data_IF_350329616206
#
_entry.id   IF_350329616206
#
_cell.length_a   1.000
_cell.length_b   1.000
_cell.length_c   1.000
_cell.angle_alpha   90.00
_cell.angle_beta   90.00
_cell.angle_gamma   90.00
#
_symmetry.space_group_name_H-M   'P 1'
#
loop_
_entity.id
_entity.type
_entity.pdbx_description
1 polymer ?
#
# COMPACT_ATOMS: atom_id res chain seq x y z
N UNK A 1 -0.06 6.14 -21.05
CA UNK A 1 0.13 6.67 -19.81
C UNK A 1 -0.25 5.74 -18.77
N UNK A 2 -1.32 5.66 -18.03
CA UNK A 2 -2.40 4.99 -17.42
C UNK A 2 -0.97 3.56 -16.99
N UNK A 3 -0.55 2.90 -18.23
CA UNK A 3 0.30 1.44 -17.64
C UNK A 3 1.75 1.46 -17.62
N UNK A 4 2.39 2.94 -18.47
CA UNK A 4 3.61 2.56 -18.49
C UNK A 4 4.37 3.86 -17.95
N UNK A 5 3.32 4.97 -17.80
CA UNK A 5 4.50 6.52 -17.20
C UNK A 5 4.27 6.80 -15.30
N UNK A 6 3.10 6.59 -15.44
CA UNK A 6 2.30 6.54 -14.56
C UNK A 6 2.01 8.25 -14.03
N UNK A 7 1.61 8.83 -14.97
CA UNK A 7 0.89 10.15 -15.40
C UNK A 7 -0.20 9.77 -14.76
N UNK A 8 -1.04 9.18 -15.29
CA UNK A 8 -2.40 9.40 -15.02
C UNK A 8 -2.69 8.30 -13.65
N UNK A 9 -3.81 9.10 -12.67
CA UNK A 9 -3.70 8.52 -11.63
C UNK A 9 -4.99 7.37 -11.39
N UNK A 10 -6.07 7.88 -12.39
CA UNK A 10 -7.28 6.83 -13.02
C UNK A 10 -7.64 7.35 -14.51
N UNK A 11 -8.08 6.30 -15.23
CA UNK A 11 -8.83 5.89 -16.44
C UNK A 11 -10.02 5.77 -16.03
N UNK A 12 -11.00 6.67 -16.99
CA UNK A 12 -12.42 6.57 -17.65
C UNK A 12 -12.67 6.19 -18.76
N UNK A 13 -13.90 5.76 -19.38
CA UNK A 13 -14.26 4.99 -20.59
C UNK A 13 -15.27 6.06 -21.02
N UNK A 14 -15.58 7.03 -20.37
CA UNK A 14 -16.44 8.30 -20.94
C UNK A 14 -16.15 9.32 -20.02
N UNK A 15 -16.81 10.28 -20.18
CA UNK A 15 -16.32 11.86 -19.61
C UNK A 15 -17.01 11.84 -18.46
N UNK A 16 -18.56 11.38 -18.59
CA UNK A 16 -19.46 11.29 -16.89
C UNK A 16 -18.43 10.46 -16.08
N UNK A 17 -18.04 9.03 -15.98
CA UNK A 17 -17.39 8.20 -15.50
C UNK A 17 -15.63 9.05 -14.63
N UNK A 18 -15.74 9.81 -15.55
CA UNK A 18 -14.36 10.58 -15.23
C UNK A 18 -14.52 12.08 -14.44
N UNK A 19 -15.90 12.67 -14.47
CA UNK A 19 -16.45 13.47 -13.48
C UNK A 19 -16.97 12.53 -12.35
N UNK A 20 -17.37 11.58 -12.31
CA UNK A 20 -17.87 10.87 -11.17
C UNK A 20 -16.41 10.73 -10.21
N UNK A 21 -15.63 10.06 -11.13
CA UNK A 21 -13.88 10.03 -10.59
C UNK A 21 -13.62 10.88 -10.06
N UNK A 22 -13.34 12.21 -10.62
CA UNK A 22 -12.90 13.41 -9.84
C UNK A 22 -13.70 13.98 -9.07
N UNK A 23 -15.51 14.17 -8.63
CA UNK A 23 -16.13 13.84 -7.16
C UNK A 23 -15.72 13.44 -6.51
N UNK A 24 -15.25 11.89 -6.80
CA UNK A 24 -15.47 10.74 -5.60
C UNK A 24 -13.39 11.63 -4.74
N UNK A 25 -12.33 11.80 -6.39
CA UNK A 25 -11.55 12.08 -5.12
C UNK A 25 -11.80 13.59 -4.71
N UNK A 26 -12.30 14.48 -5.16
CA UNK A 26 -12.64 15.74 -4.04
C UNK A 26 -12.90 15.61 -3.25
N UNK A 27 -13.79 14.98 -3.30
CA UNK A 27 -14.93 14.11 -1.53
C UNK A 27 -14.03 13.43 -0.73
N UNK A 28 -13.23 12.60 -1.18
CA UNK A 28 -12.37 11.74 0.13
C UNK A 28 -11.47 12.80 0.22
N UNK A 29 -10.54 13.87 -0.53
CA UNK A 29 -10.04 14.85 0.15
C UNK A 29 -10.40 15.75 0.73
N UNK A 30 -11.50 16.65 0.20
CA UNK A 30 -12.07 17.51 1.14
C UNK A 30 -13.28 17.73 1.95
N UNK A 31 -13.32 16.58 2.04
CA UNK A 31 -14.75 16.23 3.34
C UNK A 31 -14.28 14.82 3.98
N UNK A 32 -13.33 14.68 4.31
CA UNK A 32 -12.71 13.49 5.12
C UNK A 32 -13.44 12.76 5.97
N UNK A 33 -14.26 13.12 6.38
CA UNK A 33 -15.19 12.93 7.65
C UNK A 33 -14.33 12.60 9.35
N UNK A 34 -14.52 12.32 10.26
CA UNK A 34 -14.44 11.72 11.52
C UNK A 34 -14.51 10.27 11.52
N UNK A 35 -13.51 9.86 12.33
CA UNK A 35 -13.87 8.39 12.84
C UNK A 35 -14.68 8.16 13.69
N UNK A 36 -15.60 7.16 13.65
CA UNK A 36 -16.94 6.39 14.26
C UNK A 36 -16.02 4.86 14.53
N UNK A 37 -15.86 4.96 15.35
CA UNK A 37 -15.38 3.47 15.91
C UNK A 37 -16.64 2.43 16.26
N UNK A 38 -17.81 2.71 16.34
CA UNK A 38 -19.31 2.32 16.69
C UNK A 38 -19.85 1.65 15.13
N UNK A 39 -18.97 2.69 14.43
CA UNK A 39 -19.54 1.52 12.66
C UNK A 39 -18.50 1.11 11.86
N UNK A 40 -17.48 0.85 12.63
CA UNK A 40 -16.35 -0.32 12.04
C UNK A 40 -16.79 -1.66 12.74
N UNK A 41 -16.76 -2.58 11.91
CA UNK A 41 -17.48 -3.95 11.99
C UNK A 41 -16.19 -4.80 12.44
N UNK A 42 -16.43 -5.68 13.58
CA UNK A 42 -15.29 -6.47 13.65
C UNK A 42 -15.37 -7.77 12.77
N UNK A 43 -14.14 -7.91 12.17
CA UNK A 43 -13.95 -8.59 10.64
C UNK A 43 -12.56 -9.66 10.81
N UNK A 44 -13.15 -10.80 10.64
CA UNK A 44 -11.48 -12.05 10.29
C UNK A 44 -11.42 -11.68 8.82
N UNK A 45 -10.24 -11.02 8.93
CA UNK A 45 -9.34 -10.38 7.63
C UNK A 45 -8.35 -11.46 7.31
N UNK A 46 -7.83 -12.20 8.14
CA UNK A 46 -7.03 -13.24 7.86
C UNK A 46 -7.63 -14.54 7.32
N UNK A 47 -9.27 -14.36 7.17
CA UNK A 47 -9.56 -15.70 6.00
C UNK A 47 -9.31 -15.31 4.85
N UNK A 48 -9.72 -14.06 4.39
CA UNK A 48 -8.64 -13.63 3.33
C UNK A 48 -7.23 -14.29 2.19
N UNK A 49 -6.32 -14.34 3.38
CA UNK A 49 -4.99 -15.78 3.48
C UNK A 49 -5.49 -16.84 2.92
N UNK A 50 -4.60 -16.97 1.35
CA UNK A 50 -4.53 -18.42 1.54
C UNK A 50 -3.60 -19.36 2.37
N UNK A 51 -4.14 -20.45 2.54
CA UNK A 51 -3.50 -21.37 4.09
C UNK A 51 -2.08 -21.65 3.54
N UNK A 52 -1.49 -21.30 2.28
CA UNK A 52 -0.42 -21.75 2.13
C UNK A 52 0.40 -20.30 1.91
N UNK A 53 1.53 -20.40 3.11
CA UNK A 53 2.37 -18.90 2.91
C UNK A 53 3.05 -18.73 1.42
N UNK A 54 3.18 -20.07 0.77
CA UNK A 54 3.63 -20.19 -0.69
C UNK A 54 2.86 -19.63 -1.54
N UNK A 55 1.48 -19.60 -1.59
CA UNK A 55 0.47 -19.28 -2.77
C UNK A 55 0.36 -17.59 -2.44
N UNK A 56 0.13 -16.96 -3.98
CA UNK A 56 0.43 -15.65 -4.03
C UNK A 56 -0.80 -15.61 -3.83
N UNK A 57 -1.86 -13.90 -3.31
CA UNK A 57 -3.02 -13.98 -3.35
C UNK A 57 -3.28 -12.43 -3.74
N UNK A 58 -4.24 -12.02 -4.22
CA UNK A 58 -4.80 -10.69 -4.67
C UNK A 58 -5.32 -9.82 -2.86
N UNK A 59 -4.22 -8.61 -3.13
CA UNK A 59 -4.87 -7.95 -1.68
C UNK A 59 -6.00 -7.01 -1.80
N UNK A 60 -6.63 -6.98 -3.13
CA UNK A 60 -7.42 -6.01 -3.04
C UNK A 60 -8.98 -6.68 -2.29
N UNK A 61 -9.29 -7.65 -2.23
CA UNK A 61 -10.42 -8.14 -0.69
C UNK A 61 -10.06 -8.09 0.62
N UNK A 62 -9.01 -7.91 0.64
CA UNK A 62 -8.48 -7.70 2.44
C UNK A 62 -8.64 -6.07 2.63
N UNK A 63 -8.11 -5.14 1.71
CA UNK A 63 -8.55 -3.43 1.66
C UNK A 63 -9.99 -3.41 1.50
N UNK A 64 -10.37 -4.10 0.35
CA UNK A 64 -12.31 -3.54 0.32
C UNK A 64 -12.99 -3.82 1.74
N UNK A 65 -12.27 -5.18 2.40
CA UNK A 65 -12.98 -5.68 3.43
C UNK A 65 -12.74 -4.51 4.81
N UNK A 66 -11.66 -4.26 4.58
CA UNK A 66 -11.42 -3.61 5.94
C UNK A 66 -11.94 -1.48 5.83
N UNK A 67 -12.18 -1.47 4.65
CA UNK A 67 -12.81 0.07 4.10
C UNK A 67 -14.36 -0.27 4.78
N UNK A 68 -15.28 0.80 4.94
CA UNK A 68 -16.35 1.13 4.37
C UNK A 68 -16.54 0.43 3.21
N UNK A 69 -17.92 -0.18 2.73
CA UNK A 69 -18.26 -0.71 1.92
C UNK A 69 -18.02 0.32 0.60
N UNK A 70 -17.65 0.07 -1.11
CA UNK A 70 -17.71 1.14 -2.11
C UNK A 70 -17.19 2.14 -2.05
N UNK A 71 -16.71 2.34 -0.69
CA UNK A 71 -15.69 3.71 -0.96
C UNK A 71 -14.06 3.52 -1.66
N UNK A 72 -13.72 2.21 -1.52
CA UNK A 72 -11.93 2.44 -2.18
C UNK A 72 -11.50 2.85 -3.37
N UNK A 73 -11.18 3.74 -3.90
CA UNK A 73 -11.22 4.54 -5.40
C UNK A 73 -9.31 4.09 -5.31
N UNK A 74 -8.94 3.59 -5.85
CA UNK A 74 -7.48 3.10 -6.39
C UNK A 74 -6.85 4.03 -7.55
N UNK A 75 -5.75 4.23 -7.10
CA UNK A 75 -4.99 5.34 -7.74
C UNK A 75 -3.93 4.13 -8.88
N UNK A 76 -3.89 4.49 -9.85
CA UNK A 76 -2.85 3.82 -10.43
C UNK A 76 -2.97 2.04 -10.69
N UNK A 77 -3.89 2.15 -10.74
CA UNK A 77 -4.32 0.34 -10.80
C UNK A 77 -3.78 -0.15 -12.45
N UNK A 78 -3.60 0.11 -12.86
CA UNK A 78 -2.76 -0.87 -14.01
C UNK A 78 -0.96 0.19 -14.23
N UNK A 79 -0.66 0.64 -12.89
CA UNK A 79 1.04 1.10 -13.46
C UNK A 79 1.49 0.39 -11.78
N UNK A 80 2.59 -0.38 -11.92
CA UNK A 80 3.04 -1.10 -11.04
C UNK A 80 2.16 -1.77 -9.94
N UNK A 81 1.51 -2.53 -10.62
CA UNK A 81 0.30 -3.38 -9.76
C UNK A 81 0.79 -4.30 -8.40
N UNK A 82 1.98 -4.64 -8.61
CA UNK A 82 2.53 -4.91 -7.02
C UNK A 82 2.58 -4.22 -6.21
N UNK A 83 2.38 -3.02 -5.97
CA UNK A 83 1.91 -1.87 -4.90
C UNK A 83 0.37 -1.47 -5.52
N UNK A 84 -0.51 -1.70 -4.08
CA UNK A 84 -2.05 -1.20 -4.21
C UNK A 84 -1.78 0.21 -3.25
N UNK A 85 -2.19 1.40 -3.87
CA UNK A 85 -2.53 2.59 -3.48
C UNK A 85 -3.44 3.22 -3.55
N UNK A 86 -4.75 3.67 -2.42
CA UNK A 86 -5.85 4.42 -3.02
C UNK A 86 -6.46 4.97 -1.78
N UNK A 87 -7.43 5.91 -1.84
CA UNK A 87 -8.19 6.60 -0.57
C UNK A 87 -9.43 5.58 -0.44
N UNK A 88 -10.01 5.58 0.64
CA UNK A 88 -10.93 4.83 1.13
C UNK A 88 -11.66 5.35 2.53
N UNK A 89 -12.84 5.16 2.89
CA UNK A 89 -13.42 5.75 4.36
C UNK A 89 -13.33 3.94 5.22
N UNK A 90 -13.19 4.51 6.50
CA UNK A 90 -12.35 3.71 7.61
C UNK A 90 -13.88 4.22 9.01
N UNK A 91 -14.70 3.62 9.03
CA UNK A 91 -16.09 4.12 10.30
C UNK A 91 -15.70 5.48 9.49
N UNK A 92 -16.17 6.07 8.43
CA UNK A 92 -16.88 7.30 7.69
C UNK A 92 -15.15 8.37 7.82
N UNK A 93 -14.26 7.95 8.79
CA UNK A 93 -12.91 8.69 8.31
C UNK A 93 -12.40 8.17 7.04
N UNK A 94 -11.98 9.55 6.06
CA UNK A 94 -11.20 9.11 5.18
C UNK A 94 -9.77 8.69 5.35
N UNK A 95 -9.54 7.45 5.04
CA UNK A 95 -7.59 6.95 5.00
C UNK A 95 -6.93 6.66 3.43
N UNK A 96 -5.98 6.82 3.66
CA UNK A 96 -4.67 6.34 2.25
C UNK A 96 -4.73 4.83 3.15
N UNK A 97 -4.38 4.17 1.57
CA UNK A 97 -4.00 2.76 1.64
C UNK A 97 -3.01 2.31 0.87
N UNK A 98 -1.81 1.86 1.58
CA UNK A 98 -0.56 1.29 0.93
C UNK A 98 -0.53 -0.05 0.80
N UNK A 99 -0.81 -0.98 0.04
CA UNK A 99 -0.47 -2.59 0.29
C UNK A 99 0.35 -2.71 -0.60
N UNK A 100 1.15 -4.15 -0.57
CA UNK A 100 1.67 -5.16 -1.33
C UNK A 100 0.79 -5.76 -1.97
N UNK A 101 0.96 -5.85 -2.66
CA UNK A 101 0.53 -7.09 -3.42
C UNK A 101 1.19 -8.11 -4.27
N UNK A 102 1.07 -10.19 -3.57
CA UNK A 102 1.81 -10.49 -3.78
C UNK A 102 1.24 -11.33 -5.34
N UNK A 103 -0.22 -10.84 -6.10
CA UNK A 103 -0.39 -11.84 -7.27
C UNK A 103 0.91 -11.10 -7.90
N UNK A 104 1.31 -9.83 -7.63
CA UNK A 104 2.37 -9.35 -9.00
C UNK A 104 3.35 -9.12 -7.86
N UNK A 105 4.82 -9.84 -8.98
CA UNK A 105 5.67 -9.95 -8.30
C UNK A 105 6.16 -10.43 -7.50
N UNK A 106 5.31 -11.46 -6.60
CA UNK A 106 5.23 -12.01 -5.30
C UNK A 106 5.42 -10.47 -3.90
N UNK A 107 4.85 -9.46 -4.44
CA UNK A 107 4.64 -8.21 -3.99
C UNK A 107 6.27 -7.05 -3.28
N UNK A 108 7.13 -7.94 -3.82
CA UNK A 108 8.57 -7.53 -4.22
C UNK A 108 8.28 -5.89 -3.98
N UNK A 109 8.88 -5.01 -3.63
CA UNK A 109 9.54 -3.95 -4.42
C UNK A 109 10.28 -3.49 -5.12
N UNK A 110 9.80 -2.59 -6.13
CA UNK A 110 10.50 -2.49 -7.52
C UNK A 110 10.64 -0.64 -7.56
N UNK A 111 11.26 -0.28 -8.54
CA UNK A 111 11.47 0.99 -8.89
C UNK A 111 10.42 1.59 -9.51
N UNK A 112 9.00 1.10 -10.10
CA UNK A 112 7.88 1.66 -10.38
C UNK A 112 6.80 1.95 -9.01
N UNK A 113 6.96 1.02 -8.48
CA UNK A 113 6.14 0.98 -7.24
C UNK A 113 6.72 1.77 -5.84
N UNK A 114 7.77 2.07 -5.75
CA UNK A 114 8.48 2.59 -4.69
C UNK A 114 8.53 4.32 -5.20
N UNK A 115 8.12 4.46 -6.44
CA UNK A 115 7.89 5.94 -7.06
C UNK A 115 6.31 6.08 -7.00
N UNK A 116 5.23 5.48 -7.27
CA UNK A 116 3.71 4.70 -6.97
C UNK A 116 3.95 5.43 -5.50
N UNK A 117 4.45 4.64 -4.71
CA UNK A 117 4.32 4.58 -3.20
C UNK A 117 4.53 6.11 -2.77
N UNK A 118 5.73 6.62 -2.99
CA UNK A 118 5.96 7.65 -2.67
C UNK A 118 5.52 8.83 -2.58
N UNK A 119 5.11 9.24 -3.85
CA UNK A 119 4.25 10.26 -4.72
C UNK A 119 2.78 10.18 -3.89
N UNK A 120 2.28 9.17 -3.67
CA UNK A 120 1.11 8.58 -3.00
C UNK A 120 0.46 8.84 -1.15
N UNK A 121 2.04 8.75 -0.41
CA UNK A 121 2.17 9.02 0.78
C UNK A 121 2.28 10.43 0.89
N UNK A 122 2.77 10.91 0.22
CA UNK A 122 3.30 12.74 0.42
C UNK A 122 1.94 13.37 -0.06
N UNK A 123 1.17 13.13 -0.96
CA UNK A 123 0.16 13.17 -1.12
C UNK A 123 -0.61 13.07 -0.02
N UNK A 124 -1.06 12.31 0.85
CA UNK A 124 -1.58 11.80 1.70
C UNK A 124 -1.35 12.61 3.15
N UNK A 125 0.30 12.85 3.51
CA UNK A 125 0.46 13.90 3.93
C UNK A 125 0.34 15.46 3.83
N UNK A 126 0.05 15.77 2.76
CA UNK A 126 0.28 17.32 2.23
C UNK A 126 -1.86 17.44 2.61
N UNK A 127 -2.20 16.24 2.19
CA UNK A 127 -3.76 16.78 3.33
C UNK A 127 -4.05 16.07 4.37
N UNK A 128 -3.02 15.81 5.05
CA UNK A 128 -3.49 15.52 6.44
C UNK A 128 -4.86 14.43 6.47
N UNK A 129 -4.47 13.01 5.67
CA UNK A 129 -5.03 11.35 5.04
C UNK A 129 -4.15 10.68 6.16
N UNK A 130 -4.43 10.01 6.95
CA UNK A 130 -3.80 8.96 7.60
C UNK A 130 -3.73 8.16 6.98
N UNK A 131 -2.42 7.19 7.12
CA UNK A 131 -2.38 5.86 6.59
C UNK A 131 -2.18 4.65 7.11
N UNK A 132 -3.13 3.72 6.55
CA UNK A 132 -3.51 2.02 6.98
C UNK A 132 -2.08 1.53 5.70
N UNK A 133 -0.86 1.10 6.09
CA UNK A 133 0.08 0.31 5.42
C UNK A 133 -0.03 -1.37 5.44
N UNK A 134 -0.42 -2.21 4.51
CA UNK A 134 -0.48 -3.67 4.53
C UNK A 134 0.55 -4.09 4.00
N UNK A 135 1.77 -4.75 5.03
CA UNK A 135 2.86 -5.55 4.00
C UNK A 135 2.81 -6.49 4.09
N UNK A 136 3.09 -7.41 2.78
CA UNK A 136 3.69 -8.60 2.29
C UNK A 136 4.75 -8.51 1.47
N UNK A 137 5.79 -8.05 1.78
CA UNK A 137 7.15 -7.96 1.06
C UNK A 137 8.37 -8.62 1.17
N UNK A 138 8.92 -9.70 0.19
CA UNK A 138 9.82 -10.59 0.75
C UNK A 138 11.06 -9.86 0.23
N UNK A 139 11.19 -8.51 -0.28
CA UNK A 139 12.04 -7.61 -0.73
C UNK A 139 12.09 -6.93 -1.78
N UNK A 140 13.10 -6.18 -2.56
CA UNK A 140 13.17 -5.36 -3.26
C UNK A 140 13.52 -6.28 -4.53
N UNK A 141 12.90 -5.95 -5.30
CA UNK A 141 13.02 -6.91 -6.80
C UNK A 141 14.76 -6.79 -7.30
N UNK A 142 15.41 -8.13 -7.79
CA UNK A 142 16.41 -8.27 -7.96
C UNK A 142 16.51 -8.08 -9.46
N UNK A 143 17.80 -7.49 -9.84
CA UNK A 143 17.94 -7.85 -11.28
C UNK A 143 18.99 -6.80 -11.46
N UNK A 144 19.58 -7.10 -12.88
CA UNK A 144 20.59 -6.03 -13.70
C UNK A 144 19.46 -4.21 -14.34
N UNK A 145 18.29 -5.15 -14.76
CA UNK A 145 17.60 -4.03 -15.24
C UNK A 145 16.73 -3.16 -14.10
N UNK A 146 16.23 -3.78 -12.74
CA UNK A 146 16.35 -2.96 -11.29
C UNK A 146 16.99 -1.64 -11.31
N UNK A 147 18.09 -2.33 -11.33
CA UNK A 147 19.69 -1.45 -11.15
C UNK A 147 20.08 -0.09 -12.26
N UNK A 148 19.56 -0.72 -13.47
CA UNK A 148 19.30 0.30 -14.66
C UNK A 148 18.61 1.60 -14.45
N UNK A 149 17.49 1.32 -13.81
CA UNK A 149 16.28 1.58 -13.82
C UNK A 149 16.36 2.55 -12.14
N UNK A 150 17.60 2.27 -11.40
CA UNK A 150 17.29 2.79 -10.30
C UNK A 150 17.10 2.69 -8.80
N UNK A 151 16.45 1.70 -9.10
CA UNK A 151 15.68 0.83 -7.88
C UNK A 151 16.47 1.47 -6.85
N UNK A 152 17.56 1.61 -6.24
CA UNK A 152 18.28 2.52 -5.02
C UNK A 152 17.90 3.46 -4.88
N UNK A 153 18.20 4.41 -5.95
CA UNK A 153 17.50 5.72 -5.38
C UNK A 153 15.97 5.92 -5.58
N UNK A 154 15.19 5.50 -6.26
CA UNK A 154 13.83 5.27 -6.36
C UNK A 154 13.14 4.87 -5.11
N UNK A 155 14.01 3.92 -4.16
CA UNK A 155 13.66 3.14 -3.26
C UNK A 155 13.95 4.00 -2.24
N UNK A 156 14.96 4.55 -2.36
CA UNK A 156 15.10 5.95 -1.27
C UNK A 156 13.81 6.99 -0.99
N UNK A 157 12.87 6.75 -2.35
CA UNK A 157 12.68 8.46 -2.26
C UNK A 157 11.17 7.73 -1.19
N UNK A 158 10.90 6.38 -1.16
CA UNK A 158 9.70 6.12 -0.36
C UNK A 158 10.34 5.95 0.96
N UNK A 159 11.44 5.65 1.49
CA UNK A 159 11.79 5.74 2.68
C UNK A 159 11.66 7.10 2.87
N UNK A 160 12.32 8.33 2.20
CA UNK A 160 12.11 9.53 2.52
C UNK A 160 11.01 9.92 3.06
N UNK A 161 9.80 9.88 1.93
CA UNK A 161 8.11 9.99 1.98
C UNK A 161 8.17 8.78 3.83
N UNK A 162 7.83 8.16 4.05
CA UNK A 162 7.59 7.88 5.16
C UNK A 162 8.34 8.64 6.35
N UNK A 163 9.69 8.79 6.40
CA UNK A 163 10.53 9.79 7.14
C UNK A 163 9.91 11.02 7.51
N UNK A 164 9.56 11.59 6.32
CA UNK A 164 9.24 13.05 6.43
C UNK A 164 7.51 12.82 6.63
N UNK A 165 7.08 12.16 6.29
CA UNK A 165 4.96 12.15 6.80
C UNK A 165 4.91 12.27 8.14
N UNK A 166 4.04 12.96 8.65
CA UNK A 166 3.48 13.30 9.53
C UNK A 166 2.70 13.13 9.92
N UNK A 167 1.16 12.36 9.71
CA UNK A 167 0.23 11.94 9.50
C UNK A 167 0.34 10.53 10.60
N UNK A 168 -0.67 10.11 11.02
CA UNK A 168 -1.07 8.82 11.59
C UNK A 168 -0.81 7.49 10.24
N UNK A 169 -0.04 6.78 11.01
CA UNK A 169 0.36 5.47 10.03
C UNK A 169 0.63 4.47 10.71
N UNK A 170 -0.62 3.65 10.85
CA UNK A 170 -0.62 2.04 11.11
C UNK A 170 0.00 1.43 10.12
N UNK A 171 0.92 0.33 10.46
CA UNK A 171 1.32 -0.99 9.49
C UNK A 171 0.83 -2.15 10.38
N UNK A 172 0.36 -3.22 9.36
CA UNK A 172 -0.28 -4.43 9.60
C UNK A 172 0.45 -4.96 8.52
N UNK A 173 1.65 -5.87 9.67
CA UNK A 173 1.92 -7.05 8.91
C UNK A 173 1.35 -8.02 8.83
N UNK A 174 0.81 -8.74 7.19
CA UNK A 174 -0.34 -9.67 7.01
C UNK A 174 0.75 -11.06 6.99
N UNK A 175 2.01 -11.01 6.32
CA UNK A 175 2.74 -12.39 5.89
C UNK A 175 4.03 -12.06 6.06
N UNK A 176 4.74 -11.71 5.55
CA UNK A 176 5.99 -11.19 5.05
C UNK A 176 6.75 -9.98 5.68
N UNK A 177 7.85 -10.28 6.09
CA UNK A 177 8.41 -8.50 5.84
C UNK A 177 10.04 -8.60 6.08
N UNK A 178 10.75 -8.75 4.41
CA UNK A 178 11.97 -9.11 4.91
C UNK A 178 12.79 -7.98 4.70
N UNK A 179 14.06 -7.41 4.74
CA UNK A 179 15.00 -6.79 4.80
C UNK A 179 14.70 -5.69 4.58
N UNK A 180 15.66 -4.84 4.06
CA UNK A 180 15.05 -3.07 3.67
C UNK A 180 13.95 -2.83 2.84
N UNK A 181 13.35 -3.70 2.11
CA UNK A 181 11.88 -3.26 1.42
C UNK A 181 10.48 -3.63 2.89
N UNK A 182 10.90 -4.55 3.91
CA UNK A 182 9.89 -4.16 5.47
C UNK A 182 10.60 -2.52 5.66
N UNK A 183 11.67 -1.94 5.93
CA UNK A 183 12.29 -0.95 6.51
C UNK A 183 11.25 -0.11 5.45
N UNK A 184 11.63 0.30 4.22
CA UNK A 184 10.79 1.21 3.65
C UNK A 184 9.44 1.08 3.51
N UNK A 185 8.32 -0.49 3.88
CA UNK A 185 7.02 -0.16 4.05
C UNK A 185 6.53 0.31 5.14
N UNK A 186 7.02 1.76 5.48
CA UNK A 186 6.31 2.33 7.41
C UNK A 186 6.88 1.55 8.51
N UNK A 187 8.14 0.85 8.59
CA UNK A 187 8.54 0.26 10.22
C UNK A 187 7.85 0.98 10.61
N UNK A 188 8.65 0.63 11.72
CA UNK A 188 8.64 1.22 13.40
C UNK A 188 10.12 2.37 13.41
N UNK A 189 11.00 1.81 12.81
CA UNK A 189 11.93 2.82 12.78
C UNK A 189 11.98 4.62 11.79
N UNK A 190 10.83 4.13 10.54
CA UNK A 190 10.64 5.49 10.20
C UNK A 190 9.64 6.28 10.78
N UNK A 191 8.98 6.15 12.21
CA UNK A 191 8.32 6.66 12.81
C UNK A 191 7.09 6.29 12.41
N UNK A 192 6.42 5.24 11.93
CA UNK A 192 5.27 4.23 12.43
C UNK A 192 4.59 4.64 13.56
N UNK A 193 3.31 5.45 13.95
CA UNK A 193 2.31 5.51 15.13
C UNK A 193 2.14 4.10 15.42
N UNK A 194 2.01 2.97 15.08
CA UNK A 194 2.01 1.66 15.48
C UNK A 194 2.31 0.60 14.47
N UNK A 195 2.51 -0.31 14.78
CA UNK A 195 2.57 -1.31 13.67
C UNK A 195 2.21 -3.18 14.60
N UNK A 196 1.43 -3.51 13.90
CA UNK A 196 1.25 -4.95 14.09
C UNK A 196 1.06 -5.95 13.22
N UNK A 197 1.73 -7.24 13.77
CA UNK A 197 1.63 -8.12 12.73
C UNK A 197 0.36 -9.32 13.37
N UNK A 198 0.11 -10.01 11.62
CA UNK A 198 -0.70 -11.12 12.21
C UNK A 198 0.01 -12.16 13.05
N UNK A 199 -0.33 -13.48 13.95
CA UNK A 199 0.09 -14.08 14.30
C UNK A 199 1.07 -15.02 13.46
N UNK A 200 0.74 -15.42 12.14
CA UNK A 200 1.55 -16.08 11.30
C UNK A 200 2.68 -15.33 10.47
N UNK A 201 2.94 -13.77 10.65
CA UNK A 201 3.28 -13.18 9.85
C UNK A 201 5.24 -13.70 10.55
N UNK A 202 5.88 -13.60 9.31
CA UNK A 202 7.57 -13.37 9.36
C UNK A 202 7.93 -12.28 8.94
N UNK A 203 9.01 -11.80 9.91
CA UNK A 203 9.86 -10.25 10.58
C UNK A 203 11.29 -10.66 10.11
N UNK A 204 11.98 -10.83 9.43
CA UNK A 204 13.44 -11.17 9.67
C UNK A 204 14.33 -10.42 8.28
N UNK A 205 15.75 -10.32 8.47
CA UNK A 205 16.31 -10.13 7.67
C UNK A 205 16.51 -10.81 5.91
N UNK A 206 15.95 -12.18 6.01
CA UNK A 206 15.66 -13.19 4.50
C UNK A 206 14.69 -13.85 5.50
N UNK A 207 14.55 -14.51 4.13
CA UNK A 207 13.80 -15.81 4.12
C UNK A 207 14.14 -17.20 4.92
N UNK A 208 14.01 -17.81 5.98
CA UNK A 208 14.34 -18.88 6.39
C UNK A 208 15.64 -19.37 5.36
N UNK A 209 14.61 -20.10 4.38
CA UNK A 209 15.34 -20.76 4.10
C UNK A 209 17.02 -20.13 2.85
N UNK A 210 16.65 -19.07 2.72
CA UNK A 210 17.67 -17.78 2.36
C UNK A 210 18.71 -18.05 3.29
N UNK A 211 18.41 -17.89 4.23
CA UNK A 211 19.18 -17.79 5.19
C UNK A 211 20.32 -18.93 5.86
N UNK A 212 20.13 -20.85 5.22
CA UNK A 212 20.75 -21.54 5.60
C UNK A 212 21.56 -21.58 4.30
N UNK A 213 21.63 -21.04 2.86
CA UNK A 213 22.05 -21.47 1.58
C UNK A 213 23.66 -20.83 1.93
#
# INVERSE_FOLDING_TARGET
HGRRSGVVHVTADTDEEAYEQARTFATLLGHQGSLDLDSVADIDLAAELPDSSRRAYDVHPIVERFLDEGTFMELHSKWAPNIVVGLGRLGGRTVGVVANNPLRLGGCLDSASAEKASRFVRMCDAFAVPLVVLVDVPGYLPGVGQEWEGVVRRGAKLLHAFAECVVPRVTVVTRKAYGGAYVAMNSASLGATKVFAWPDAEVAVMGAVAAIR
#
